data_IF_612433701599
#
_entry.id   IF_612433701599
#
_cell.length_a   1.000
_cell.length_b   1.000
_cell.length_c   1.000
_cell.angle_alpha   90.00
_cell.angle_beta   90.00
_cell.angle_gamma   90.00
#
_symmetry.space_group_name_H-M   'P 1'
#
loop_
_entity.id
_entity.type
_entity.pdbx_description
1 polymer ?
#
# COMPACT_ATOMS: atom_id res chain seq x y z
N UNK A 1 -3.75 -6.78 4.41
CA UNK A 1 -2.75 -7.59 3.08
C UNK A 1 -3.37 -9.06 2.78
N UNK A 2 -2.73 -9.67 3.69
CA UNK A 2 -3.62 -11.26 3.32
C UNK A 2 -3.95 -11.55 2.22
N UNK A 3 -5.37 -11.16 1.84
CA UNK A 3 -6.22 -11.34 1.18
C UNK A 3 -5.58 -11.11 -0.44
N UNK A 4 -4.83 -9.55 -0.51
CA UNK A 4 -4.21 -9.26 -1.44
C UNK A 4 -3.25 -10.06 -1.76
N UNK A 5 -2.62 -10.74 -0.70
CA UNK A 5 -1.09 -11.93 -1.09
C UNK A 5 -1.76 -12.83 -1.51
N UNK A 6 -3.01 -13.66 -0.86
CA UNK A 6 -3.27 -14.59 -1.75
C UNK A 6 -3.90 -14.84 -3.14
N UNK A 7 -5.00 -13.68 -3.30
CA UNK A 7 -5.60 -13.64 -5.05
C UNK A 7 -4.22 -13.79 -5.70
N UNK A 8 -3.63 -12.67 -5.51
CA UNK A 8 -1.82 -12.48 -6.93
C UNK A 8 -0.95 -13.39 -6.39
N UNK A 9 -1.25 -14.32 -5.64
CA UNK A 9 -0.65 -15.76 -5.60
C UNK A 9 -1.06 -16.57 -6.55
N UNK A 10 -2.65 -16.09 -6.30
CA UNK A 10 -3.65 -17.43 -7.42
C UNK A 10 -3.26 -16.90 -9.01
N UNK A 11 -2.65 -16.48 -8.94
CA UNK A 11 -2.77 -15.33 -10.52
C UNK A 11 -4.03 -14.61 -10.85
N UNK A 12 -5.17 -14.18 -9.69
CA UNK A 12 -5.93 -13.32 -9.81
C UNK A 12 -5.48 -11.49 -9.86
N UNK A 13 -6.98 -10.99 -10.07
CA UNK A 13 -6.65 -9.64 -9.60
C UNK A 13 -7.39 -9.01 -8.76
N UNK A 14 -6.66 -7.86 -8.00
CA UNK A 14 -7.15 -7.23 -6.72
C UNK A 14 -7.94 -6.09 -7.08
N UNK A 15 -9.17 -5.42 -7.21
CA UNK A 15 -9.43 -3.95 -6.81
C UNK A 15 -9.72 -3.57 -5.89
N UNK A 16 -9.40 -2.14 -5.92
CA UNK A 16 -9.26 -1.84 -4.54
C UNK A 16 -9.75 -0.49 -4.43
N UNK A 17 -10.94 -0.04 -4.16
CA UNK A 17 -11.66 0.85 -4.18
C UNK A 17 -11.54 1.47 -2.62
N UNK A 18 -12.17 2.85 -2.55
CA UNK A 18 -12.62 3.38 -1.70
C UNK A 18 -13.98 4.74 -2.21
N UNK A 19 -14.56 5.66 -1.52
CA UNK A 19 -15.43 6.71 -1.79
C UNK A 19 -14.56 7.19 -3.13
N UNK A 20 -13.84 7.85 -3.01
CA UNK A 20 -12.81 8.81 -4.17
C UNK A 20 -11.71 8.14 -4.79
N UNK A 21 -11.36 7.26 -4.14
CA UNK A 21 -10.04 6.57 -4.64
C UNK A 21 -8.62 7.36 -4.09
N UNK A 22 -8.51 8.46 -3.36
CA UNK A 22 -7.74 9.60 -3.08
C UNK A 22 -6.67 8.90 -1.68
N UNK A 23 -7.21 8.44 -0.93
CA UNK A 23 -6.99 8.35 0.02
C UNK A 23 -6.74 6.74 0.60
N UNK A 24 -7.88 6.60 1.08
CA UNK A 24 -8.08 4.87 1.83
C UNK A 24 -7.48 3.84 1.23
N UNK A 25 -8.04 4.02 -0.57
CA UNK A 25 -7.83 2.68 -1.47
C UNK A 25 -6.10 2.64 -1.72
N UNK A 26 -5.60 4.38 -1.82
CA UNK A 26 -4.15 3.75 -2.19
C UNK A 26 -3.18 3.72 -1.08
N UNK A 27 -3.53 3.90 0.15
CA UNK A 27 -3.00 3.62 1.55
C UNK A 27 -2.83 1.88 1.52
N UNK A 28 -4.32 1.61 1.53
CA UNK A 28 -4.19 0.05 1.29
C UNK A 28 -3.03 -1.07 -0.04
N UNK A 29 -2.90 -0.22 -1.10
CA UNK A 29 -2.35 -0.90 -1.88
C UNK A 29 -0.84 -0.23 -1.19
N UNK A 30 -0.25 1.25 -1.26
CA UNK A 30 0.50 1.32 -0.23
C UNK A 30 1.18 0.37 0.70
N UNK A 31 0.44 -0.33 1.29
CA UNK A 31 0.91 -1.27 2.65
C UNK A 31 1.06 -2.73 1.94
N UNK A 32 0.38 -3.02 1.13
CA UNK A 32 0.56 -4.15 0.33
C UNK A 32 1.57 -4.14 -0.15
N UNK A 33 2.44 -3.02 -1.18
CA UNK A 33 3.88 -2.91 -1.70
C UNK A 33 4.48 -2.71 -0.61
N UNK A 34 4.64 -2.22 0.34
CA UNK A 34 5.34 -2.12 1.28
C UNK A 34 5.84 -3.79 1.90
N UNK A 35 4.68 -4.43 1.93
CA UNK A 35 4.72 -5.80 2.51
C UNK A 35 5.48 -6.72 1.40
N UNK A 36 5.95 -6.24 -0.21
CA UNK A 36 6.24 -7.15 -1.21
C UNK A 36 7.80 -6.52 -1.43
N UNK A 37 8.38 -6.00 0.10
CA UNK A 37 9.89 -5.45 0.39
C UNK A 37 9.95 -3.69 -0.11
N UNK A 38 8.96 -2.91 -0.72
CA UNK A 38 9.09 -2.00 -0.98
C UNK A 38 9.60 -0.89 0.26
N UNK A 39 10.19 0.45 0.18
CA UNK A 39 10.19 1.29 1.27
C UNK A 39 8.54 2.35 1.33
N UNK A 40 8.06 2.99 2.05
CA UNK A 40 6.70 3.45 1.89
C UNK A 40 6.93 4.72 0.84
N UNK A 41 8.81 5.30 0.75
CA UNK A 41 8.59 6.07 -0.25
C UNK A 41 8.20 5.96 -1.80
N UNK A 42 8.91 4.31 -1.88
CA UNK A 42 8.79 3.63 -3.29
C UNK A 42 7.17 3.29 -3.32
N UNK A 43 6.78 2.89 -2.49
CA UNK A 43 5.39 2.57 -2.85
C UNK A 43 4.41 3.41 -3.15
N UNK A 44 4.86 4.83 -2.12
CA UNK A 44 3.72 6.12 -2.59
C UNK A 44 4.65 6.27 -4.05
N UNK A 45 5.65 6.58 -4.29
CA UNK A 45 6.36 7.21 -6.08
C UNK A 45 5.88 5.88 -6.73
N UNK A 46 5.63 4.67 -6.76
CA UNK A 46 4.99 4.04 -7.62
C UNK A 46 3.56 3.73 -7.95
N UNK A 47 3.15 4.03 -6.65
CA UNK A 47 1.15 4.74 -6.85
C UNK A 47 1.07 6.41 -7.45
N UNK A 48 1.82 7.15 -7.39
CA UNK A 48 1.79 8.35 -7.56
C UNK A 48 2.30 8.39 -9.40
N UNK A 49 3.08 7.90 -9.24
CA UNK A 49 3.27 7.37 -11.11
C UNK A 49 1.99 7.30 -11.65
N UNK A 50 0.89 5.85 -11.69
CA UNK A 50 -0.28 6.12 -12.31
C UNK A 50 -1.46 6.58 -12.05
N UNK A 51 -1.26 7.04 -10.94
CA UNK A 51 -2.48 8.22 -10.36
C UNK A 51 -2.02 9.17 -9.50
N UNK A 52 -1.73 10.48 -10.12
CA UNK A 52 -0.76 11.78 -9.70
C UNK A 52 -1.75 12.08 -8.66
N UNK A 53 -3.07 11.93 -8.56
CA UNK A 53 -4.35 12.72 -7.69
C UNK A 53 -4.39 12.32 -6.13
N UNK A 54 -3.48 11.13 -6.30
CA UNK A 54 -3.76 10.30 -4.71
C UNK A 54 -2.83 11.14 -4.12
N UNK A 55 -3.67 11.40 -2.73
CA UNK A 55 -3.30 12.48 -1.44
C UNK A 55 -3.60 11.90 -0.44
N UNK A 56 -2.80 10.78 0.33
CA UNK A 56 -3.15 10.26 1.67
C UNK A 56 -2.92 11.43 2.70
N UNK A 57 -3.98 11.05 3.40
CA UNK A 57 -3.63 12.24 4.89
C UNK A 57 -3.07 12.08 6.15
N UNK A 58 -2.18 12.69 6.20
CA UNK A 58 -0.41 12.36 7.42
C UNK A 58 -1.20 11.64 8.29
N UNK A 59 -1.65 10.61 8.59
CA UNK A 59 -2.43 9.76 9.56
C UNK A 59 -2.05 8.14 8.71
N UNK A 60 -2.66 8.14 7.65
CA UNK A 60 -2.22 7.58 6.33
C UNK A 60 -0.85 7.14 5.81
N UNK A 61 -0.33 7.91 5.93
CA UNK A 61 1.11 8.19 5.22
C UNK A 61 1.88 7.46 6.84
N UNK A 62 1.38 7.95 7.87
CA UNK A 62 2.29 7.33 9.21
C UNK A 62 1.87 6.05 9.65
N UNK A 63 0.61 5.37 9.35
CA UNK A 63 0.29 4.27 9.05
C UNK A 63 1.35 3.29 8.16
N UNK A 64 1.87 3.80 7.27
CA UNK A 64 2.55 2.79 6.33
C UNK A 64 3.78 3.23 7.00
N UNK A 65 4.49 4.12 7.20
CA UNK A 65 5.62 4.24 8.18
C UNK A 65 5.26 3.30 9.13
N UNK A 66 4.73 2.97 9.64
CA UNK A 66 4.65 2.23 11.06
C UNK A 66 4.39 0.20 10.63
N UNK A 67 3.84 0.45 9.47
CA UNK A 67 3.86 -0.92 8.78
C UNK A 67 5.27 -1.23 8.56
N UNK A 68 5.96 -0.13 7.83
CA UNK A 68 7.10 -0.69 7.29
C UNK A 68 8.10 -1.23 8.78
N UNK A 69 8.01 -0.37 9.77
CA UNK A 69 9.18 -0.46 10.51
C UNK A 69 8.54 -1.85 11.74
N UNK A 70 7.21 -2.02 11.44
CA UNK A 70 6.56 -3.40 11.90
C UNK A 70 7.13 -4.75 11.19
N UNK A 71 7.35 -4.66 9.50
CA UNK A 71 7.87 -5.98 9.11
C UNK A 71 8.84 -6.01 9.08
N UNK A 72 10.07 -5.01 9.15
CA UNK A 72 11.00 -4.95 9.86
C UNK A 72 11.50 -5.65 11.25
N UNK A 73 10.59 -5.72 12.03
CA UNK A 73 11.07 -6.14 13.70
C UNK A 73 10.30 -7.49 13.20
N UNK A 74 9.83 -8.34 12.23
CA UNK A 74 9.46 -9.18 12.19
C UNK A 74 10.43 -10.30 11.11
N UNK A 75 11.47 -9.63 10.78
CA UNK A 75 12.38 -9.74 9.59
C UNK A 75 11.61 -10.76 8.62
N UNK A 76 10.88 -9.59 7.80
CA UNK A 76 10.05 -9.98 6.64
C UNK A 76 10.27 -8.66 5.34
#
# INVERSE_FOLDING_TARGET
IVFIKEEVERGGNVYIHCAAGIGRAPTMAAAYLVSTGLTPAQSWAMIKRVRPFVRPTPGQEEQIMMLAEGLKAIGQ
#
